data_IF_736066713749
#
_entry.id   IF_736066713749
#
_cell.length_a   1.000
_cell.length_b   1.000
_cell.length_c   1.000
_cell.angle_alpha   90.00
_cell.angle_beta   90.00
_cell.angle_gamma   90.00
#
_symmetry.space_group_name_H-M   'P 1'
#
loop_
_entity.id
_entity.type
_entity.pdbx_description
1 polymer ?
#
# COMPACT_ATOMS: atom_id res chain seq x y z
N UNK A 1 -36.37 -1.85 -17.03
CA UNK A 1 -35.69 -2.09 -18.51
C UNK A 1 -34.76 -3.07 -18.44
N UNK A 2 -35.09 -4.42 -18.51
CA UNK A 2 -34.97 -6.04 -18.53
C UNK A 2 -34.84 -5.94 -19.95
N UNK A 3 -32.99 -6.14 -20.32
CA UNK A 3 -33.30 -6.86 -21.85
C UNK A 3 -31.96 -7.83 -21.29
N UNK A 4 -33.49 -9.30 -22.28
CA UNK A 4 -32.99 -10.31 -21.81
C UNK A 4 -32.44 -10.28 -23.79
N UNK A 5 -30.98 -10.38 -24.28
CA UNK A 5 -30.54 -10.82 -25.49
C UNK A 5 -30.50 -12.35 -25.38
N UNK A 6 -31.83 -12.77 -26.16
CA UNK A 6 -31.29 -14.16 -26.04
C UNK A 6 -30.47 -14.74 -27.80
N UNK A 7 -29.68 -15.96 -26.98
CA UNK A 7 -28.62 -16.66 -27.86
C UNK A 7 -29.79 -17.68 -28.91
N UNK A 8 -29.61 -18.07 -30.15
CA UNK A 8 -30.28 -18.99 -30.70
C UNK A 8 -29.20 -19.18 -31.64
N UNK A 9 -28.92 -20.36 -31.58
CA UNK A 9 -27.30 -21.50 -32.18
C UNK A 9 -27.33 -21.02 -33.15
N UNK A 10 -26.21 -21.24 -34.30
CA UNK A 10 -25.53 -21.81 -35.19
C UNK A 10 -24.12 -21.29 -35.64
N UNK A 11 -23.10 -21.97 -35.84
CA UNK A 11 -21.92 -21.67 -35.90
C UNK A 11 -20.49 -21.47 -35.56
N UNK A 12 -19.57 -22.89 -35.66
CA UNK A 12 -18.29 -22.30 -35.03
C UNK A 12 -17.63 -21.92 -35.93
N UNK A 13 -17.83 -19.91 -36.20
CA UNK A 13 -16.88 -19.44 -36.52
C UNK A 13 -15.55 -18.86 -36.14
N UNK A 14 -14.20 -19.70 -36.12
CA UNK A 14 -13.40 -19.06 -35.66
C UNK A 14 -12.77 -17.77 -36.42
N UNK A 15 -13.34 -16.97 -35.55
CA UNK A 15 -13.27 -15.51 -35.83
C UNK A 15 -11.42 -15.53 -35.17
N UNK A 16 -10.50 -15.43 -35.85
CA UNK A 16 -9.49 -14.94 -35.58
C UNK A 16 -9.31 -13.70 -34.60
N UNK A 17 -9.00 -13.48 -33.26
CA UNK A 17 -9.16 -13.05 -32.40
C UNK A 17 -8.87 -11.75 -32.83
N UNK A 18 -10.02 -10.39 -32.43
CA UNK A 18 -9.77 -9.28 -32.24
C UNK A 18 -8.03 -8.93 -31.91
N UNK A 19 -7.39 -7.84 -32.08
CA UNK A 19 -5.86 -7.41 -32.36
C UNK A 19 -6.05 -7.59 -30.69
N UNK A 20 -4.67 -8.22 -30.21
CA UNK A 20 -4.50 -7.76 -29.02
C UNK A 20 -4.49 -6.60 -28.68
N UNK A 21 -4.63 -6.30 -27.01
CA UNK A 21 -4.93 -5.22 -26.71
C UNK A 21 -4.74 -4.93 -25.55
N UNK A 22 -3.80 -4.18 -24.30
CA UNK A 22 -3.42 -4.20 -23.38
C UNK A 22 -4.27 -2.47 -22.85
N UNK A 23 -4.78 -2.59 -21.33
CA UNK A 23 -5.36 -1.65 -20.80
C UNK A 23 -4.56 -1.61 -19.37
N UNK A 24 -4.07 -0.16 -19.19
CA UNK A 24 -2.86 -0.21 -18.11
C UNK A 24 -4.63 0.45 -16.98
N UNK A 25 -4.40 -0.23 -15.63
CA UNK A 25 -5.23 -0.30 -14.47
C UNK A 25 -4.41 1.01 -13.81
N UNK A 26 -5.04 2.27 -13.40
CA UNK A 26 -4.21 3.28 -12.94
C UNK A 26 -4.96 3.34 -11.46
N UNK A 27 -3.76 3.92 -10.44
CA UNK A 27 -4.67 4.30 -9.07
C UNK A 27 -4.16 3.09 -7.71
N UNK A 28 -3.58 2.25 -8.31
CA UNK A 28 -3.21 0.99 -7.30
C UNK A 28 -2.77 1.47 -6.30
N UNK A 29 -2.76 1.50 -4.92
CA UNK A 29 -2.16 1.91 -3.39
C UNK A 29 -1.58 0.71 -2.50
N UNK A 30 -0.55 0.68 -2.25
CA UNK A 30 0.19 -0.30 -1.33
C UNK A 30 0.65 0.55 -0.03
N UNK A 31 1.03 0.01 0.68
CA UNK A 31 1.69 0.76 2.12
C UNK A 31 3.03 0.10 2.22
N UNK A 32 4.08 1.27 2.55
CA UNK A 32 5.29 0.36 2.74
C UNK A 32 5.46 -0.72 3.93
N UNK A 33 6.06 -1.59 3.73
CA UNK A 33 6.31 -2.63 4.80
C UNK A 33 5.29 -3.69 4.89
N UNK A 34 4.08 -3.41 3.96
CA UNK A 34 3.09 -4.45 4.16
C UNK A 34 2.80 -5.34 2.53
N UNK A 35 2.35 -6.24 2.59
CA UNK A 35 2.11 -7.16 1.68
C UNK A 35 1.00 -6.71 1.16
N UNK A 36 1.30 -6.31 -0.17
CA UNK A 36 -0.06 -5.74 -1.44
C UNK A 36 -0.02 -6.55 -2.17
N UNK A 37 -0.94 -6.45 -2.68
CA UNK A 37 -1.37 -7.24 -4.21
C UNK A 37 -2.43 -6.02 -4.72
N UNK A 38 -2.17 -5.83 -5.99
CA UNK A 38 -3.41 -4.87 -6.90
C UNK A 38 -2.84 -5.13 -8.46
N UNK A 39 -4.03 -5.05 -9.62
CA UNK A 39 -4.36 -5.27 -10.36
C UNK A 39 -3.21 -3.84 -11.35
N UNK A 40 -2.45 -4.25 -11.80
CA UNK A 40 -1.76 -2.85 -13.24
C UNK A 40 -2.08 -3.03 -14.72
N UNK A 41 -2.37 -4.39 -15.14
CA UNK A 41 -2.93 -4.25 -16.29
C UNK A 41 -4.01 -5.57 -16.59
N UNK A 42 -4.92 -5.32 -17.37
CA UNK A 42 -5.85 -5.94 -18.18
C UNK A 42 -5.15 -6.51 -19.77
N UNK A 43 -5.57 -7.22 -20.18
CA UNK A 43 -5.73 -8.07 -21.59
C UNK A 43 -6.73 -8.26 -22.17
N UNK A 44 -7.32 -7.66 -23.34
CA UNK A 44 -8.42 -8.36 -24.42
C UNK A 44 -7.65 -8.78 -26.10
N UNK A 45 -8.90 -9.48 -26.49
CA UNK A 45 -8.24 -10.10 -27.78
C UNK A 45 -7.30 -10.98 -27.81
N UNK A 46 -6.73 -10.99 -29.05
CA UNK A 46 -5.76 -12.39 -29.29
C UNK A 46 -5.98 -13.23 -28.76
N UNK A 47 -5.08 -14.59 -28.87
CA UNK A 47 -5.57 -15.41 -28.26
C UNK A 47 -4.93 -15.90 -26.63
N UNK A 48 -5.93 -15.99 -25.74
CA UNK A 48 -5.59 -16.81 -24.52
C UNK A 48 -4.58 -18.11 -24.70
N UNK A 49 -4.03 -18.42 -23.65
CA UNK A 49 -3.48 -17.56 -22.42
C UNK A 49 -2.84 -15.97 -22.69
N UNK A 50 -3.10 -15.34 -21.74
CA UNK A 50 -1.83 -13.83 -21.80
C UNK A 50 -1.24 -14.43 -20.87
N UNK A 51 -0.10 -13.84 -20.42
CA UNK A 51 1.10 -14.22 -19.64
C UNK A 51 1.58 -12.23 -19.53
N UNK A 52 1.40 -11.78 -18.70
CA UNK A 52 2.19 -10.54 -18.23
C UNK A 52 3.40 -10.44 -17.55
N UNK A 53 4.09 -9.39 -17.80
CA UNK A 53 5.75 -9.50 -17.57
C UNK A 53 5.84 -7.79 -17.34
N UNK A 54 7.11 -7.38 -16.41
CA UNK A 54 7.15 -6.42 -16.76
C UNK A 54 8.09 -5.50 -17.90
N UNK A 55 7.80 -4.18 -18.27
CA UNK A 55 8.85 -4.11 -19.61
C UNK A 55 10.19 -3.83 -19.43
N UNK A 56 11.01 -4.63 -19.65
CA UNK A 56 12.62 -4.43 -19.49
C UNK A 56 13.16 -3.26 -18.92
N UNK A 57 12.43 -2.69 -17.86
CA UNK A 57 12.28 -1.79 -17.47
C UNK A 57 13.03 -0.10 -18.63
N UNK A 58 12.27 0.02 -19.98
CA UNK A 58 12.32 0.87 -20.41
C UNK A 58 11.13 2.02 -20.39
N UNK A 59 10.38 1.68 -19.42
CA UNK A 59 9.31 2.69 -18.75
C UNK A 59 9.33 2.66 -17.73
N UNK A 60 10.72 2.69 -16.88
CA UNK A 60 10.63 2.92 -15.35
C UNK A 60 10.55 1.44 -14.54
N UNK A 61 10.69 1.37 -13.45
CA UNK A 61 10.54 -0.02 -12.60
C UNK A 61 9.68 0.50 -11.36
N UNK A 62 9.42 -1.19 -11.45
CA UNK A 62 7.76 -1.35 -10.26
C UNK A 62 8.70 -1.06 -8.74
N UNK A 63 8.04 -1.02 -7.91
CA UNK A 63 8.26 -0.47 -6.19
C UNK A 63 9.35 -1.68 -6.11
N UNK A 64 10.35 -1.32 -4.78
CA UNK A 64 11.27 -2.40 -4.71
C UNK A 64 10.79 -3.22 -3.76
N UNK A 65 10.74 -4.69 -3.80
CA UNK A 65 10.25 -5.47 -3.28
C UNK A 65 8.99 -5.80 -4.00
N UNK A 66 8.55 -5.51 -5.17
CA UNK A 66 7.19 -5.89 -5.74
C UNK A 66 7.41 -6.47 -7.21
N UNK A 67 6.52 -6.98 -7.74
CA UNK A 67 7.15 -8.02 -8.57
C UNK A 67 5.58 -7.95 -9.50
N UNK A 68 5.65 -7.75 -10.91
CA UNK A 68 4.39 -7.84 -11.80
C UNK A 68 4.25 -9.33 -11.90
N UNK A 69 3.33 -9.75 -11.65
CA UNK A 69 2.71 -11.20 -11.85
C UNK A 69 2.46 -11.40 -12.92
N UNK A 70 2.27 -12.81 -13.37
CA UNK A 70 1.94 -13.28 -14.95
C UNK A 70 -0.02 -13.43 -15.18
N UNK A 71 -0.28 -12.66 -14.08
CA UNK A 71 -1.57 -12.21 -14.45
C UNK A 71 -2.08 -11.08 -14.24
N UNK A 72 -0.88 -9.92 -14.69
CA UNK A 72 -1.55 -8.35 -14.22
C UNK A 72 -1.49 -8.01 -13.01
N UNK A 73 -0.98 -8.52 -12.52
CA UNK A 73 -0.86 -7.85 -11.02
C UNK A 73 0.75 -7.61 -10.64
N UNK A 74 0.67 -6.59 -9.82
CA UNK A 74 2.15 -6.65 -8.92
C UNK A 74 1.76 -6.82 -7.74
N UNK A 75 2.26 -7.80 -7.32
CA UNK A 75 2.79 -8.64 -5.82
C UNK A 75 3.94 -8.06 -4.85
N UNK A 76 3.71 -8.15 -4.19
CA UNK A 76 5.18 -8.20 -3.21
C UNK A 76 4.85 -7.40 -1.50
N UNK A 77 6.06 -6.87 -1.16
CA UNK A 77 5.88 -5.98 0.03
C UNK A 77 6.73 -4.62 -0.39
N UNK A 78 6.16 -4.04 -0.56
CA UNK A 78 7.39 -2.25 -0.99
C UNK A 78 8.35 -1.83 0.53
N UNK A 79 9.50 -1.31 -0.02
CA UNK A 79 10.59 -0.91 0.85
C UNK A 79 10.49 0.60 0.82
N UNK A 80 9.74 1.26 -0.14
CA UNK A 80 10.12 2.90 0.17
C UNK A 80 9.08 3.22 -0.80
N UNK A 81 8.24 4.91 0.18
CA UNK A 81 7.35 5.28 0.03
C UNK A 81 7.60 6.06 -1.61
N UNK A 82 6.23 6.05 -2.13
CA UNK A 82 6.55 7.42 -3.55
C UNK A 82 5.47 6.69 -4.70
N UNK A 83 5.66 7.31 -5.89
CA UNK A 83 4.86 7.40 -7.08
C UNK A 83 5.67 6.85 -7.78
N UNK A 84 5.37 5.37 -8.36
CA UNK A 84 6.44 4.78 -9.13
C UNK A 84 5.33 4.48 -10.77
N UNK A 85 5.59 4.94 -11.88
CA UNK A 85 5.08 4.68 -13.24
C UNK A 85 5.93 4.00 -13.48
N UNK A 86 5.52 2.40 -14.04
CA UNK A 86 6.81 1.59 -15.08
C UNK A 86 5.79 1.07 -15.72
N UNK A 87 6.45 0.03 -17.10
CA UNK A 87 5.52 -0.39 -18.01
C UNK A 87 5.26 -2.15 -18.01
N UNK A 88 4.34 -2.36 -18.49
CA UNK A 88 3.69 -3.79 -18.13
C UNK A 88 3.50 -4.13 -19.69
N UNK A 89 4.13 -5.20 -20.29
CA UNK A 89 3.71 -6.42 -21.37
C UNK A 89 3.04 -6.90 -20.95
N UNK A 90 2.26 -7.56 -22.01
CA UNK A 90 1.31 -9.05 -21.93
C UNK A 90 2.00 -9.37 -23.29
N UNK A 91 2.06 -10.93 -23.01
CA UNK A 91 2.35 -11.86 -24.26
C UNK A 91 1.04 -12.74 -24.81
N UNK A 92 0.73 -13.09 -26.07
CA UNK A 92 -0.25 -14.47 -25.90
C UNK A 92 0.09 -15.01 -26.70
N UNK A 93 -0.98 -16.58 -26.60
CA UNK A 93 -0.14 -17.50 -27.25
C UNK A 93 0.05 -17.70 -28.54
N UNK A 94 0.04 -16.69 -29.14
CA UNK A 94 0.64 -16.66 -30.66
C UNK A 94 1.73 -15.84 -30.84
N UNK A 95 2.23 -15.54 -29.29
CA UNK A 95 3.73 -14.52 -28.85
C UNK A 95 3.69 -13.47 -29.70
N UNK A 96 2.35 -13.08 -29.88
CA UNK A 96 2.27 -10.87 -30.14
C UNK A 96 2.52 -10.77 -28.42
N UNK A 97 2.92 -9.35 -28.89
CA UNK A 97 3.46 -8.64 -27.78
C UNK A 97 2.70 -7.84 -27.58
N UNK A 98 2.25 -6.70 -26.18
CA UNK A 98 1.89 -5.24 -26.45
C UNK A 98 2.56 -4.97 -25.17
N UNK A 99 2.88 -3.39 -24.66
CA UNK A 99 3.13 -3.08 -23.67
C UNK A 99 1.98 -1.56 -23.29
N UNK A 100 2.25 -1.52 -21.93
CA UNK A 100 1.77 -0.49 -21.35
C UNK A 100 2.28 0.44 -20.34
N UNK A 101 2.01 1.19 -20.15
CA UNK A 101 2.61 2.39 -18.87
C UNK A 101 1.64 2.24 -17.76
N UNK A 102 1.99 2.23 -16.52
CA UNK A 102 0.81 1.74 -15.33
C UNK A 102 1.38 2.81 -14.34
N UNK A 103 0.98 3.06 -13.58
CA UNK A 103 1.01 3.68 -12.01
C UNK A 103 0.55 2.82 -11.01
N UNK A 104 1.43 3.11 -10.12
CA UNK A 104 1.02 2.88 -8.18
C UNK A 104 1.81 3.87 -7.63
N UNK A 105 1.34 4.13 -6.57
CA UNK A 105 1.32 4.78 -5.25
C UNK A 105 1.55 4.43 -3.86
N UNK A 106 3.28 4.03 -3.36
CA UNK A 106 3.54 3.67 -2.60
C UNK A 106 3.29 4.77 -1.21
N UNK A 107 2.40 4.84 -0.77
CA UNK A 107 2.27 5.31 0.84
C UNK A 107 2.82 5.24 2.08
N UNK A 108 2.73 5.84 3.09
CA UNK A 108 4.15 5.82 4.20
C UNK A 108 2.96 4.90 5.29
N UNK A 109 4.04 3.81 5.93
CA UNK A 109 3.32 3.25 7.13
C UNK A 109 3.06 3.62 8.13
N UNK A 110 1.65 4.17 8.50
CA UNK A 110 0.48 4.94 9.55
C UNK A 110 0.63 4.42 10.39
N UNK A 111 1.23 2.92 10.63
CA UNK A 111 0.45 1.66 12.18
C UNK A 111 1.29 2.42 13.20
N UNK A 112 2.07 3.47 13.20
CA UNK A 112 2.38 3.71 14.47
C UNK A 112 1.67 3.43 15.64
N UNK A 113 1.85 3.11 16.85
CA UNK A 113 0.61 2.91 17.49
C UNK A 113 1.52 3.15 19.15
N UNK A 114 0.66 4.07 19.87
CA UNK A 114 1.17 3.86 21.33
C UNK A 114 0.28 3.72 22.28
N UNK A 115 0.00 2.51 23.16
CA UNK A 115 -0.75 2.12 24.46
C UNK A 115 -0.31 2.69 25.70
N UNK A 116 -0.10 3.64 26.53
CA UNK A 116 -0.41 3.98 27.94
C UNK A 116 -1.57 2.83 28.48
N UNK A 117 0.02 2.35 29.46
CA UNK A 117 -0.95 0.74 30.12
C UNK A 117 -1.13 1.45 31.55
N UNK A 118 -0.34 1.97 31.95
CA UNK A 118 -0.45 2.77 33.41
C UNK A 118 -0.01 4.55 33.25
N UNK A 119 -0.53 4.95 34.90
CA UNK A 119 0.20 6.33 34.79
C UNK A 119 0.03 6.11 36.42
N UNK A 120 0.98 6.34 36.88
CA UNK A 120 0.93 6.51 37.98
C UNK A 120 1.83 7.84 38.55
N UNK A 121 1.59 8.49 40.01
CA UNK A 121 1.84 10.02 40.56
C UNK A 121 2.28 9.52 41.85
N UNK A 122 3.23 9.55 42.44
CA UNK A 122 3.99 9.69 43.75
C UNK A 122 4.44 10.74 44.34
N UNK A 123 4.20 11.61 45.62
CA UNK A 123 5.01 12.50 46.17
C UNK A 123 6.36 11.85 46.94
N UNK A 124 7.33 12.53 46.49
CA UNK A 124 8.99 11.92 46.81
C UNK A 124 8.82 12.65 48.23
N UNK A 125 8.62 14.33 48.09
CA UNK A 125 9.10 14.87 49.39
C UNK A 125 8.86 16.61 49.17
N UNK A 126 8.88 17.23 50.35
CA UNK A 126 9.22 18.81 49.75
C UNK A 126 10.08 19.09 50.48
N UNK A 127 11.13 20.45 50.09
CA UNK A 127 11.78 20.97 50.62
C UNK A 127 11.51 22.41 51.15
N UNK A 128 12.09 22.97 51.92
CA UNK A 128 11.51 24.53 52.27
C UNK A 128 13.09 25.11 52.12
N UNK A 129 12.86 26.48 51.05
CA UNK A 129 13.68 26.74 50.78
C UNK A 129 13.40 28.85 51.53
N UNK A 130 13.75 29.07 52.87
CA UNK A 130 13.66 30.29 53.32
C UNK A 130 11.73 30.15 53.36
N UNK A 131 11.16 31.11 52.96
CA UNK A 131 9.57 30.87 53.21
C UNK A 131 8.78 30.01 51.89
N UNK A 132 9.60 29.42 50.76
CA UNK A 132 8.78 29.06 49.81
C UNK A 132 8.79 27.17 50.21
N UNK A 133 7.87 26.68 49.76
CA UNK A 133 7.88 25.28 50.24
C UNK A 133 7.72 24.89 48.22
N UNK A 134 9.12 23.75 47.81
CA UNK A 134 9.21 22.96 46.76
C UNK A 134 8.19 21.87 47.01
N UNK A 135 7.90 20.99 46.01
CA UNK A 135 6.94 19.67 46.22
C UNK A 135 7.81 19.35 44.68
N UNK A 136 8.34 17.76 45.47
CA UNK A 136 8.89 16.82 44.22
C UNK A 136 7.47 15.87 44.27
N UNK A 137 7.71 15.58 43.11
CA UNK A 137 6.41 14.44 42.50
C UNK A 137 7.39 13.58 41.45
N UNK A 138 7.20 12.34 41.49
CA UNK A 138 7.09 11.67 40.11
C UNK A 138 6.29 11.03 39.23
N UNK A 139 5.96 10.98 38.54
CA UNK A 139 4.84 10.86 37.24
C UNK A 139 5.76 9.51 36.56
N UNK A 140 5.34 8.46 36.70
CA UNK A 140 5.53 7.05 35.82
C UNK A 140 4.35 6.92 35.01
N UNK A 141 4.81 6.75 33.83
CA UNK A 141 3.94 5.91 32.40
C UNK A 141 4.43 4.61 32.32
N UNK A 142 3.93 3.64 32.04
CA UNK A 142 4.51 2.49 31.54
C UNK A 142 3.64 2.24 30.11
N UNK A 143 3.65 1.89 29.07
CA UNK A 143 3.16 1.34 27.92
C UNK A 143 3.91 0.74 26.86
N UNK A 144 3.13 0.57 25.57
CA UNK A 144 3.77 0.08 24.36
C UNK A 144 4.13 0.81 23.22
N UNK A 145 4.68 0.78 22.36
CA UNK A 145 5.13 1.37 20.97
C UNK A 145 5.21 0.79 20.00
N UNK A 146 4.41 0.92 19.17
CA UNK A 146 5.24 0.58 17.45
C UNK A 146 5.30 1.88 16.61
N UNK A 147 7.11 2.07 16.17
CA UNK A 147 7.45 2.43 15.55
C UNK A 147 7.73 3.71 16.29
N UNK A 148 8.40 5.06 15.83
CA UNK A 148 8.63 5.69 16.69
C UNK A 148 7.52 7.08 17.01
N UNK A 149 7.40 6.58 17.87
CA UNK A 149 6.60 7.67 19.12
C UNK A 149 7.20 9.01 19.86
N UNK A 150 6.53 9.96 19.90
CA UNK A 150 7.38 10.55 20.71
C UNK A 150 6.17 10.53 21.91
N UNK A 151 6.68 10.68 22.99
CA UNK A 151 6.04 11.10 24.77
C UNK A 151 6.40 12.66 25.09
N UNK A 152 5.13 13.69 25.03
CA UNK A 152 5.12 14.55 26.09
C UNK A 152 4.11 14.60 27.26
N UNK A 153 4.58 14.88 28.27
CA UNK A 153 3.88 14.71 29.82
C UNK A 153 3.59 16.29 29.62
N UNK A 154 2.47 16.95 29.72
CA UNK A 154 1.89 17.81 30.33
C UNK A 154 1.51 18.12 32.02
N UNK A 155 2.09 19.00 32.71
CA UNK A 155 1.70 19.12 33.63
C UNK A 155 0.89 20.18 34.44
N UNK A 156 -0.64 20.76 34.44
CA UNK A 156 -1.14 22.02 34.85
C UNK A 156 -1.19 21.28 36.46
N UNK A 157 -1.39 22.54 37.25
CA UNK A 157 -1.40 22.50 38.86
C UNK A 157 -1.91 23.88 38.82
N UNK A 158 -3.15 24.13 39.90
CA UNK A 158 -3.26 25.35 40.43
C UNK A 158 -2.71 25.67 42.05
N UNK A 159 -2.05 26.01 42.32
CA UNK A 159 -1.47 26.73 43.16
C UNK A 159 -2.79 27.14 44.49
N UNK A 160 -3.07 26.36 45.52
CA UNK A 160 -3.74 27.42 46.02
C UNK A 160 -3.12 27.43 47.79
#
# INVERSE_FOLDING_TARGET
LVLICGCTNNNYDNVSPSTLTIYPVYGGECTVNEACTVEVAEAYGGSEPYTFQSDSYATGAPPMGMIVSMDGTLTGTPTMEGDYEFGVCVTDATSTSECTQTEVTIAPDNSASAIIDSLTCAFINSNTYGNAKEYNFRITASGTASGPVGAEIYVSGDMR
#
